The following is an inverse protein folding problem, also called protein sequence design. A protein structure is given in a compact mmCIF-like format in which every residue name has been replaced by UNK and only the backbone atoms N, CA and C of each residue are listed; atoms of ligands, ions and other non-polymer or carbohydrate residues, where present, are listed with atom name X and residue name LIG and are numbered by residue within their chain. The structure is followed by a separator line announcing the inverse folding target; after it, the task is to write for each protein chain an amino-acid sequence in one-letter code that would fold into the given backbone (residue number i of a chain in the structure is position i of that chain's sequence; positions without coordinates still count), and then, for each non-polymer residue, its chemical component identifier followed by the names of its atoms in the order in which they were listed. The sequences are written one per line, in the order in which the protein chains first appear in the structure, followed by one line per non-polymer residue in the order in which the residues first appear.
data_IF_352726399433
#
_entry.id   IF_352726399433
#
_cell.length_a   1.000
_cell.length_b   1.000
_cell.length_c   1.000
_cell.angle_alpha   90.00
_cell.angle_beta   90.00
_cell.angle_gamma   90.00
#
_symmetry.space_group_name_H-M   'P 1'
#
loop_
_entity.id
_entity.type
_entity.pdbx_description
1 polymer ?
#
# COMPACT_ATOMS: atom_id res chain seq x y z
N UNK A 1 -12.79 -24.75 4.19
CA UNK A 1 -13.82 -24.39 5.33
C UNK A 1 -13.98 -24.05 6.35
N UNK A 2 -14.72 -23.96 7.09
CA UNK A 2 -14.96 -24.08 8.88
C UNK A 2 -14.40 -25.02 10.43
N UNK A 3 -13.54 -24.96 10.73
CA UNK A 3 -13.67 -25.98 11.72
C UNK A 3 -13.99 -25.50 12.72
N UNK A 4 -14.75 -26.44 13.85
CA UNK A 4 -14.91 -25.56 14.95
C UNK A 4 -14.07 -26.61 16.26
N UNK A 5 -13.49 -25.56 16.79
CA UNK A 5 -12.14 -25.94 17.45
C UNK A 5 -11.89 -24.30 18.82
N UNK A 6 -10.97 -25.02 19.78
CA UNK A 6 -10.68 -23.79 20.36
C UNK A 6 -9.11 -23.85 19.92
N UNK A 7 -9.25 -22.30 20.10
CA UNK A 7 -7.51 -21.68 19.17
C UNK A 7 -6.40 -21.17 20.37
N UNK A 8 -5.48 -21.43 20.64
CA UNK A 8 -4.31 -21.15 21.49
C UNK A 8 -3.31 -20.10 20.59
N UNK A 9 -2.62 -19.27 21.14
CA UNK A 9 -1.99 -18.20 20.79
C UNK A 9 -1.09 -17.87 21.72
N UNK A 10 0.53 -17.94 21.24
CA UNK A 10 1.77 -17.37 22.28
C UNK A 10 2.36 -16.55 21.16
N UNK A 11 2.80 -15.35 22.09
CA UNK A 11 3.35 -14.37 21.31
C UNK A 11 3.16 -14.33 19.97
N UNK A 12 1.69 -14.12 19.47
CA UNK A 12 1.17 -13.56 18.33
C UNK A 12 1.21 -14.59 17.52
N UNK A 13 1.46 -15.96 17.94
CA UNK A 13 1.53 -16.60 16.84
C UNK A 13 0.35 -18.07 17.37
N UNK A 14 -0.39 -18.54 16.32
CA UNK A 14 -1.17 -19.79 16.50
C UNK A 14 -0.69 -20.40 17.09
N UNK A 15 -0.54 -21.74 17.87
CA UNK A 15 0.34 -22.52 18.39
C UNK A 15 -0.43 -23.85 18.32
N UNK A 16 -1.43 -23.72 18.84
CA UNK A 16 -2.81 -25.12 18.46
C UNK A 16 -4.12 -24.88 18.04
N UNK A 17 -4.71 -25.88 17.50
CA UNK A 17 -6.11 -25.88 17.63
C UNK A 17 -6.27 -27.02 18.44
N UNK A 18 -7.11 -26.40 19.24
CA UNK A 18 -7.52 -28.02 19.93
C UNK A 18 -9.35 -28.16 19.64
N UNK A 19 -9.31 -29.95 19.98
CA UNK A 19 -10.91 -30.11 19.99
C UNK A 19 -11.66 -29.28 20.99
N UNK A 20 -12.61 -28.52 20.84
CA UNK A 20 -13.58 -28.70 21.68
C UNK A 20 -14.01 -28.81 23.30
N UNK A 21 -13.50 -28.79 24.18
CA UNK A 21 -13.69 -29.44 25.78
C UNK A 21 -15.02 -29.75 25.81
N UNK A 22 -15.58 -30.98 25.52
CA UNK A 22 -17.25 -31.59 26.09
C UNK A 22 -17.59 -30.85 27.19
N UNK A 23 -16.88 -29.65 28.10
CA UNK A 23 -17.26 -29.28 29.19
C UNK A 23 -16.63 -27.76 29.23
N UNK A 24 -17.24 -26.81 28.46
CA UNK A 24 -16.70 -25.51 29.21
C UNK A 24 -16.08 -25.36 30.43
N UNK A 25 -15.79 -25.61 31.36
CA UNK A 25 -15.15 -26.00 32.85
C UNK A 25 -13.86 -26.20 32.33
N UNK A 26 -13.58 -27.44 31.50
CA UNK A 26 -12.33 -28.28 31.27
C UNK A 26 -11.04 -26.86 30.07
N UNK A 27 -12.18 -26.30 29.64
CA UNK A 27 -10.79 -25.25 29.05
C UNK A 27 -10.54 -24.29 29.87
N UNK A 28 -11.00 -23.90 31.20
CA UNK A 28 -10.01 -23.51 32.01
C UNK A 28 -8.95 -23.99 32.72
N UNK A 29 -9.15 -25.15 32.64
CA UNK A 29 -7.81 -26.19 32.80
C UNK A 29 -6.38 -25.28 31.97
N UNK A 30 -6.70 -25.03 30.89
CA UNK A 30 -5.08 -24.69 30.03
C UNK A 30 -5.05 -23.00 30.98
N UNK A 31 -2.98 -23.17 30.76
CA UNK A 31 -2.49 -21.91 31.62
C UNK A 31 -2.33 -20.87 30.71
N UNK A 32 -3.50 -20.55 30.06
CA UNK A 32 -3.16 -19.18 29.52
C UNK A 32 -3.75 -17.85 30.25
N UNK A 33 -2.92 -16.50 30.36
CA UNK A 33 -2.94 -15.38 30.97
C UNK A 33 -3.91 -14.61 30.20
N UNK A 34 -4.57 -14.74 29.17
CA UNK A 34 -5.97 -14.68 28.72
C UNK A 34 -6.98 -15.85 28.35
N UNK A 35 -8.16 -15.85 28.60
CA UNK A 35 -8.83 -16.59 28.06
C UNK A 35 -10.29 -15.28 26.99
N UNK A 36 -10.33 -15.85 25.79
CA UNK A 36 -11.55 -14.98 25.27
C UNK A 36 -12.72 -15.92 24.67
N UNK A 37 -13.86 -15.95 25.29
CA UNK A 37 -15.53 -16.59 24.85
C UNK A 37 -15.28 -16.17 23.20
N UNK A 38 -15.68 -17.26 22.41
CA UNK A 38 -15.43 -16.47 20.68
C UNK A 38 -16.77 -17.71 20.34
N UNK A 39 -17.92 -18.31 21.44
CA UNK A 39 -18.82 -19.17 21.43
C UNK A 39 -20.03 -18.70 20.93
N UNK A 40 -20.35 -18.91 19.42
CA UNK A 40 -21.00 -18.88 18.66
C UNK A 40 -20.99 -17.76 17.59
N UNK A 41 -19.36 -17.54 17.79
CA UNK A 41 -18.48 -16.56 16.73
C UNK A 41 -17.52 -17.53 15.47
N UNK A 42 -17.01 -16.83 14.59
CA UNK A 42 -16.14 -17.26 13.51
C UNK A 42 -14.65 -16.12 14.16
N UNK A 43 -14.15 -17.32 13.95
CA UNK A 43 -12.53 -16.79 14.31
C UNK A 43 -11.80 -16.74 12.80
N UNK A 44 -11.32 -15.46 12.38
CA UNK A 44 -10.81 -15.32 11.05
C UNK A 44 -9.66 -14.53 11.31
N UNK A 45 -8.43 -14.92 10.37
CA UNK A 45 -6.96 -13.90 10.58
C UNK A 45 -7.68 -12.06 9.89
N UNK A 46 -7.24 -10.96 10.62
CA UNK A 46 -7.48 -9.93 10.06
C UNK A 46 -7.38 -9.87 8.47
N UNK A 47 -8.48 -9.02 8.43
CA UNK A 47 -8.45 -8.55 6.94
C UNK A 47 -7.09 -7.44 6.24
N UNK A 48 -6.73 -7.91 5.74
CA UNK A 48 -6.30 -6.80 4.79
C UNK A 48 -6.15 -5.63 4.08
N UNK A 49 -6.22 -4.92 3.74
CA UNK A 49 -6.69 -3.67 2.98
C UNK A 49 -5.54 -3.49 1.67
N UNK A 50 -6.10 -3.77 0.85
CA UNK A 50 -4.96 -3.68 -0.02
C UNK A 50 -4.54 -2.12 -0.92
N UNK A 51 -5.60 -1.39 -0.57
CA UNK A 51 -6.08 -0.13 -1.10
C UNK A 51 -6.51 0.92 0.22
N UNK A 52 -4.93 1.44 0.40
CA UNK A 52 -5.44 2.63 1.68
C UNK A 52 -4.45 4.00 1.36
N UNK A 53 -5.05 4.91 0.98
CA UNK A 53 -4.07 6.34 1.59
C UNK A 53 -4.19 6.69 2.99
N UNK A 54 -3.91 5.72 3.76
CA UNK A 54 -4.02 5.91 5.35
C UNK A 54 -2.28 6.51 6.07
N UNK A 55 -1.59 6.09 5.06
CA UNK A 55 -0.17 6.46 5.13
C UNK A 55 -0.05 8.14 5.13
N UNK A 56 -1.07 8.72 4.64
CA UNK A 56 -0.98 10.13 5.03
C UNK A 56 -1.91 10.32 6.37
N UNK A 57 -2.95 9.93 6.99
CA UNK A 57 -3.31 9.92 8.13
C UNK A 57 -2.68 9.42 9.52
N UNK A 58 -1.79 8.22 9.22
CA UNK A 58 -1.92 7.29 10.29
C UNK A 58 -1.12 8.05 11.68
N UNK A 59 0.04 9.19 11.12
CA UNK A 59 0.43 10.43 12.08
C UNK A 59 -0.36 10.67 13.18
N UNK A 60 -1.56 10.84 12.03
CA UNK A 60 -2.53 11.84 13.30
C UNK A 60 -3.80 11.04 13.66
N UNK A 61 -3.97 9.87 13.39
CA UNK A 61 -4.59 8.41 13.90
C UNK A 61 -3.58 6.93 14.39
N UNK A 62 -2.85 7.02 14.94
CA UNK A 62 -2.06 5.95 14.78
C UNK A 62 -2.83 4.76 15.51
N UNK A 63 -4.16 4.74 16.44
CA UNK A 63 -4.57 4.31 16.75
C UNK A 63 -5.23 2.89 16.06
N UNK A 64 -5.83 3.81 14.68
CA UNK A 64 -6.21 3.06 13.59
C UNK A 64 -7.72 2.53 13.81
N UNK A 65 -8.44 2.98 14.79
CA UNK A 65 -9.63 2.68 15.18
C UNK A 65 -10.94 2.46 14.13
N UNK A 66 -11.15 2.98 13.31
CA UNK A 66 -11.83 3.44 11.96
C UNK A 66 -11.81 2.01 11.01
N UNK A 67 -10.37 1.50 11.35
CA UNK A 67 -10.58 0.07 10.41
C UNK A 67 -10.04 -0.93 11.52
N UNK A 68 -9.89 -1.04 11.93
CA UNK A 68 -9.97 -2.15 13.47
C UNK A 68 -10.54 -2.37 13.86
N UNK A 69 -11.92 -1.36 13.89
CA UNK A 69 -13.91 -1.93 14.43
C UNK A 69 -14.05 -3.17 13.35
N UNK A 70 -13.46 -2.38 11.80
CA UNK A 70 -14.23 -3.47 10.61
C UNK A 70 -13.00 -5.08 10.89
N UNK A 71 -12.10 -5.42 11.36
CA UNK A 71 -11.55 -6.01 11.55
C UNK A 71 -10.59 -6.01 10.52
N UNK A 72 -10.02 -4.97 9.95
CA UNK A 72 -8.40 -4.68 9.42
C UNK A 72 -7.49 -4.65 9.80
N UNK A 73 -6.19 -5.25 10.00
CA UNK A 73 -5.40 -5.29 10.82
C UNK A 73 -3.95 -4.89 10.19
N UNK A 74 -4.38 -5.10 8.41
CA UNK A 74 -3.52 -4.63 7.92
C UNK A 74 -3.51 -3.70 6.77
N UNK A 75 -3.12 -2.76 6.83
CA UNK A 75 -3.28 -1.59 5.48
C UNK A 75 -2.10 -1.30 4.38
N UNK A 76 -2.11 -1.19 3.19
CA UNK A 76 -1.18 -1.44 2.13
C UNK A 76 -1.63 0.03 1.53
N UNK A 77 -0.24 0.87 1.81
CA UNK A 77 -0.74 2.39 1.77
C UNK A 77 0.31 2.82 0.24
N UNK A 78 0.23 4.19 -0.20
CA UNK A 78 1.20 4.18 -1.23
C UNK A 78 0.42 4.09 -2.55
N UNK A 79 -0.64 4.02 -2.53
CA UNK A 79 -1.81 3.84 -3.58
C UNK A 79 -1.82 4.97 -4.55
N UNK A 80 -2.57 5.22 -5.60
CA UNK A 80 -2.84 5.90 -6.59
C UNK A 80 -1.73 6.85 -7.39
N UNK A 81 -0.20 6.62 -7.20
CA UNK A 81 0.73 6.63 -7.43
C UNK A 81 1.18 7.85 -6.56
N UNK A 82 0.30 8.29 -5.21
CA UNK A 82 1.04 8.57 -4.14
C UNK A 82 1.21 8.26 -3.12
N UNK A 83 2.78 8.65 -2.69
CA UNK A 83 2.89 8.13 -1.10
C UNK A 83 3.74 9.31 -0.21
N UNK A 84 3.70 9.36 1.23
CA UNK A 84 4.49 10.32 1.44
C UNK A 84 5.68 10.61 1.34
N UNK A 85 6.62 9.66 0.76
CA UNK A 85 7.62 9.97 0.21
C UNK A 85 8.00 9.17 -1.24
N UNK A 86 9.08 9.37 -2.00
CA UNK A 86 10.40 10.23 -1.70
C UNK A 86 10.11 11.20 -1.89
N UNK A 87 10.87 12.73 -1.15
CA UNK A 87 10.99 14.34 -1.45
C UNK A 87 12.14 14.73 -1.16
N UNK A 88 12.19 15.71 -1.35
CA UNK A 88 13.62 16.81 -1.67
C UNK A 88 12.94 17.58 -0.35
N UNK A 89 12.31 18.12 0.33
CA UNK A 89 12.02 18.69 1.90
C UNK A 89 11.23 20.38 1.23
N UNK A 90 11.29 20.47 -0.15
CA UNK A 90 10.82 22.19 -0.80
C UNK A 90 9.11 21.75 0.02
N UNK A 91 8.54 20.77 0.49
CA UNK A 91 7.16 20.83 0.34
C UNK A 91 6.05 20.92 -0.52
N UNK A 92 7.06 20.57 -1.90
CA UNK A 92 6.87 20.58 -2.95
C UNK A 92 5.33 18.95 -2.95
N UNK A 93 5.36 18.24 -2.72
CA UNK A 93 4.66 16.69 -2.59
C UNK A 93 3.74 16.91 -1.16
N UNK A 94 3.98 17.47 0.19
CA UNK A 94 3.44 18.17 0.95
C UNK A 94 2.08 18.90 0.14
N UNK A 95 2.49 20.20 -0.44
CA UNK A 95 1.38 20.65 -1.33
C UNK A 95 0.28 20.12 -2.24
N UNK A 96 1.25 19.20 -3.14
CA UNK A 96 0.83 18.51 -4.15
C UNK A 96 -0.39 17.14 -3.80
N UNK A 97 -0.16 16.75 -2.12
CA UNK A 97 -1.03 15.77 -1.45
C UNK A 97 -1.88 16.80 -0.67
N UNK A 98 -2.38 17.74 -0.82
CA UNK A 98 -2.94 18.47 0.56
C UNK A 98 -4.42 17.86 0.40
N UNK A 99 -4.99 17.59 -1.18
CA UNK A 99 -6.38 17.14 -1.13
C UNK A 99 -6.46 15.90 -0.05
N UNK A 100 -5.91 15.26 0.08
CA UNK A 100 -5.61 13.92 1.15
C UNK A 100 -5.67 14.60 2.75
N UNK A 101 -5.97 15.74 2.98
CA UNK A 101 -5.31 15.99 4.25
C UNK A 101 -4.49 15.41 5.66
N UNK A 102 -3.16 15.47 4.68
CA UNK A 102 -2.27 14.94 4.82
C UNK A 102 -2.20 15.30 6.62
N UNK A 103 -1.73 14.65 7.51
CA UNK A 103 -0.97 14.02 8.72
C UNK A 103 0.44 13.56 8.87
N UNK A 104 1.59 14.23 8.31
CA UNK A 104 2.72 13.58 8.02
C UNK A 104 3.63 14.35 8.54
N UNK A 105 4.54 13.08 9.00
CA UNK A 105 6.56 14.32 9.41
C UNK A 105 6.96 14.07 8.47
N UNK A 106 6.84 15.47 7.59
CA UNK A 106 7.54 15.69 6.68
C UNK A 106 9.18 15.71 6.95
N UNK A 107 8.98 15.30 8.20
CA UNK A 107 10.99 15.40 8.24
C UNK A 107 11.72 13.56 7.54
N UNK A 108 10.35 12.88 7.17
CA UNK A 108 10.97 11.47 6.74
C UNK A 108 10.93 11.93 5.24
N UNK A 109 12.35 12.00 4.52
CA UNK A 109 12.36 12.06 3.03
C UNK A 109 12.24 10.56 2.08
N UNK A 110 12.23 9.59 3.15
CA UNK A 110 12.64 8.51 2.53
C UNK A 110 11.59 7.45 3.12
N UNK A 111 11.46 6.21 2.35
CA UNK A 111 10.73 5.38 2.87
C UNK A 111 11.23 4.58 4.36
N UNK A 112 12.99 4.41 4.33
CA UNK A 112 13.56 3.80 5.45
C UNK A 112 12.88 5.01 6.80
N UNK A 113 13.46 6.32 6.35
CA UNK A 113 12.70 7.37 7.69
C UNK A 113 11.08 7.52 7.63
N UNK A 114 10.46 7.12 6.97
CA UNK A 114 9.28 6.93 7.00
C UNK A 114 8.78 6.01 7.82
N UNK A 115 9.30 4.54 7.59
CA UNK A 115 8.88 3.45 8.39
C UNK A 115 9.85 3.69 10.09
N UNK A 116 10.88 4.36 10.12
CA UNK A 116 11.09 5.15 11.56
C UNK A 116 10.37 5.63 12.12
N UNK A 117 9.95 6.77 11.25
CA UNK A 117 8.51 7.61 11.94
C UNK A 117 7.80 6.79 12.61
N UNK A 118 7.12 5.82 11.91
CA UNK A 118 6.03 4.99 12.10
C UNK A 118 6.09 3.96 13.41
N UNK A 119 7.21 3.78 13.46
CA UNK A 119 7.93 2.46 14.32
C UNK A 119 8.19 2.94 15.64
N UNK A 120 8.46 4.75 15.50
CA UNK A 120 8.62 5.53 16.93
C UNK A 120 7.21 5.50 17.22
N UNK A 121 6.09 5.53 16.65
CA UNK A 121 4.67 5.59 17.47
C UNK A 121 4.09 4.44 16.20
N UNK A 122 3.89 3.38 16.96
CA UNK A 122 3.29 2.02 16.37
C UNK A 122 1.58 2.37 15.86
N UNK A 123 1.35 1.82 14.61
CA UNK A 123 0.02 2.31 14.41
C UNK A 123 -0.65 0.83 14.97
N UNK A 124 -1.99 0.99 15.13
CA UNK A 124 -2.71 0.07 16.12
C UNK A 124 -3.14 -1.33 14.68
N UNK A 125 -2.24 -0.96 13.71
CA UNK A 125 -2.40 -2.01 12.36
C UNK A 125 -1.29 -2.10 11.95
N UNK A 126 -0.41 -3.09 11.34
CA UNK A 126 0.09 -3.26 10.41
C UNK A 126 0.27 -2.81 8.80
N UNK A 127 1.39 -2.30 8.43
CA UNK A 127 1.45 -1.12 7.52
C UNK A 127 2.50 -1.80 6.00
N UNK A 128 2.08 -1.99 5.22
CA UNK A 128 3.04 -2.21 4.09
C UNK A 128 2.94 -0.93 3.33
N UNK A 129 4.41 -0.56 2.69
CA UNK A 129 4.59 0.70 1.70
C UNK A 129 4.64 0.47 0.59
N UNK A 130 4.02 1.36 -0.38
CA UNK A 130 4.15 1.24 -1.80
C UNK A 130 4.62 2.47 -1.94
N UNK A 131 5.62 3.03 -3.33
CA UNK A 131 6.11 3.94 -3.50
C UNK A 131 5.42 4.38 -4.64
N UNK A 132 4.80 6.01 -4.83
CA UNK A 132 4.18 6.43 -5.73
C UNK A 132 4.84 7.21 -6.63
N UNK A 133 4.19 6.95 -8.00
CA UNK A 133 5.49 7.42 -8.99
C UNK A 133 5.02 8.93 -9.22
N UNK A 134 3.59 9.51 -8.81
CA UNK A 134 3.52 11.06 -8.90
C UNK A 134 4.55 11.42 -7.86
N UNK A 135 4.90 11.00 -6.81
CA UNK A 135 5.93 10.94 -5.76
C UNK A 135 7.55 11.19 -6.23
N UNK A 136 7.52 10.09 -7.26
CA UNK A 136 8.70 10.24 -7.69
C UNK A 136 9.06 11.33 -8.85
N UNK A 137 8.04 11.56 -9.25
CA UNK A 137 7.95 12.46 -10.35
C UNK A 137 8.16 13.87 -9.67
N UNK A 138 7.35 14.11 -8.73
CA UNK A 138 7.66 15.45 -7.98
C UNK A 138 9.15 15.62 -7.65
N UNK A 139 9.60 14.49 -7.08
CA UNK A 139 11.28 14.57 -6.60
C UNK A 139 12.02 15.16 -7.49
N UNK A 140 11.63 14.00 -8.42
CA UNK A 140 12.88 14.44 -10.15
C UNK A 140 12.50 15.95 -10.62
N UNK A 141 11.50 15.49 -11.32
CA UNK A 141 11.12 16.66 -12.15
C UNK A 141 10.37 18.14 -11.90
N UNK A 142 9.85 18.09 -10.43
CA UNK A 142 8.96 18.71 -10.06
C UNK A 142 7.19 18.71 -10.97
N UNK A 143 6.64 19.59 -11.05
CA UNK A 143 5.48 19.70 -11.85
C UNK A 143 5.56 19.53 -13.30
N UNK A 144 6.42 19.52 -13.54
CA UNK A 144 6.82 20.03 -15.27
C UNK A 144 5.96 18.68 -16.09
N UNK A 145 5.04 19.19 -17.13
CA UNK A 145 4.66 18.46 -18.05
C UNK A 145 5.05 17.89 -19.27
N UNK A 146 6.19 17.08 -19.37
CA UNK A 146 6.75 16.52 -20.06
C UNK A 146 7.67 15.21 -19.95
N UNK A 147 7.89 14.63 -20.85
CA UNK A 147 8.84 13.73 -20.46
C UNK A 147 10.16 13.19 -19.68
N UNK A 148 10.59 12.84 -18.91
CA UNK A 148 12.21 12.67 -18.42
C UNK A 148 13.13 12.82 -19.52
N UNK A 149 13.95 13.42 -19.49
CA UNK A 149 15.46 12.70 -20.19
C UNK A 149 15.89 12.11 -19.82
N UNK A 150 16.87 11.33 -20.14
CA UNK A 150 17.76 10.08 -19.72
C UNK A 150 18.24 10.11 -18.42
N UNK A 151 18.89 11.32 -17.59
CA UNK A 151 19.53 11.74 -16.14
C UNK A 151 17.94 11.69 -15.42
N UNK A 152 16.62 12.20 -15.75
CA UNK A 152 15.91 12.22 -14.98
C UNK A 152 14.93 10.20 -14.83
N UNK A 153 15.27 9.78 -16.03
CA UNK A 153 14.54 8.31 -15.98
C UNK A 153 15.73 7.56 -15.11
N UNK A 154 16.87 7.68 -15.37
CA UNK A 154 17.64 6.79 -14.35
C UNK A 154 17.42 7.26 -12.60
N UNK A 155 17.08 8.73 -12.73
CA UNK A 155 17.10 9.41 -11.22
C UNK A 155 15.74 8.51 -10.89
N UNK A 156 15.02 8.54 -11.25
CA UNK A 156 13.08 7.65 -11.15
C UNK A 156 13.33 6.49 -11.02
N UNK A 157 14.09 5.59 -11.80
CA UNK A 157 14.68 4.20 -11.88
C UNK A 157 15.60 3.94 -10.23
N UNK A 158 16.09 5.12 -9.62
CA UNK A 158 17.19 4.78 -8.69
C UNK A 158 16.44 4.90 -7.59
N UNK A 159 15.38 5.57 -7.28
CA UNK A 159 14.00 6.14 -6.14
C UNK A 159 13.79 4.68 -6.14
N UNK A 160 12.97 3.88 -6.99
CA UNK A 160 12.71 2.57 -6.96
C UNK A 160 13.48 1.73 -6.61
N UNK A 161 14.62 1.39 -6.86
CA UNK A 161 15.68 0.53 -6.27
C UNK A 161 15.75 0.93 -4.94
N UNK A 162 15.88 2.19 -4.18
CA UNK A 162 16.56 2.99 -2.59
C UNK A 162 15.17 2.42 -2.30
N UNK A 163 14.14 2.76 -2.34
CA UNK A 163 12.70 2.53 -1.66
C UNK A 163 12.38 0.67 -1.40
N UNK A 164 12.45 0.01 -2.90
CA UNK A 164 12.35 -1.50 -2.50
C UNK A 164 13.84 -2.07 -1.71
N UNK A 165 14.94 -1.40 -1.19
CA UNK A 165 15.95 -1.70 -0.12
C UNK A 165 15.71 -1.65 0.91
N UNK A 166 15.20 0.00 1.61
CA UNK A 166 14.18 0.25 2.57
C UNK A 166 12.95 -0.37 2.68
N UNK A 167 12.44 -1.51 1.94
CA UNK A 167 11.62 -2.69 2.52
C UNK A 167 9.89 -1.89 2.09
N UNK A 168 9.91 -1.01 1.13
CA UNK A 168 8.89 -1.22 0.12
C UNK A 168 8.40 -2.49 -0.81
N UNK A 169 7.30 -2.75 -0.89
CA UNK A 169 6.43 -4.13 -1.18
C UNK A 169 6.26 -3.45 -3.06
N UNK A 170 5.29 -2.48 -3.26
CA UNK A 170 5.04 -2.18 -4.78
C UNK A 170 5.53 -0.84 -5.03
N UNK A 171 4.89 -1.10 -6.37
CA UNK A 171 5.16 0.87 -7.19
C UNK A 171 4.03 0.37 -7.71
N UNK A 172 3.33 1.88 -7.44
CA UNK A 172 2.01 2.56 -7.80
C UNK A 172 2.41 3.59 -8.97
N UNK A 173 1.03 3.78 -9.70
CA UNK A 173 0.19 4.77 -10.83
C UNK A 173 -0.84 5.22 -10.34
N UNK A 174 -0.96 6.89 -10.58
CA UNK A 174 -2.27 7.14 -10.50
C UNK A 174 -2.78 8.16 -11.89
N UNK A 175 -2.63 6.80 -12.86
CA UNK A 175 -2.47 8.04 -14.52
C UNK A 175 -3.44 9.06 -14.63
N UNK A 176 -4.81 9.64 -13.72
CA UNK A 176 -5.80 10.30 -14.16
C UNK A 176 -5.07 11.60 -13.69
N UNK A 177 -4.02 11.51 -12.38
CA UNK A 177 -3.63 12.65 -11.78
C UNK A 177 -2.43 13.01 -11.79
N UNK A 178 -2.46 14.21 -12.27
CA UNK A 178 -0.63 15.02 -12.51
C UNK A 178 -0.42 14.97 -11.39
N UNK A 179 0.85 14.90 -11.01
CA UNK A 179 1.82 15.04 -12.36
C UNK A 179 1.80 13.68 -13.18
N UNK A 180 1.65 12.44 -12.40
CA UNK A 180 1.73 10.94 -12.99
C UNK A 180 0.97 10.94 -14.41
N UNK A 181 -0.23 11.14 -14.55
CA UNK A 181 -0.89 11.42 -16.00
C UNK A 181 0.09 12.11 -17.05
N UNK A 182 1.42 13.06 -17.20
CA UNK A 182 2.02 13.34 -18.00
C UNK A 182 2.89 12.42 -18.31
N UNK A 183 2.93 10.52 -17.88
CA UNK A 183 3.98 9.64 -17.51
C UNK A 183 3.40 9.18 -19.17
N UNK A 184 4.44 8.87 -20.17
CA UNK A 184 3.97 8.10 -21.50
C UNK A 184 4.32 6.19 -21.00
N UNK A 185 4.10 5.92 -21.77
CA UNK A 185 3.98 4.58 -21.74
C UNK A 185 5.28 4.05 -21.57
N UNK A 186 6.11 4.23 -22.33
CA UNK A 186 8.34 4.37 -22.13
C UNK A 186 8.69 4.74 -20.92
N UNK A 187 8.00 5.60 -20.16
CA UNK A 187 8.57 5.90 -19.11
C UNK A 187 8.21 4.99 -17.93
N UNK A 188 6.80 5.06 -18.17
CA UNK A 188 6.26 3.32 -16.60
C UNK A 188 6.76 2.44 -16.80
N UNK A 189 6.67 2.13 -18.18
CA UNK A 189 7.48 0.73 -18.37
C UNK A 189 8.77 0.73 -17.77
N UNK A 190 9.61 1.59 -18.17
CA UNK A 190 10.89 1.40 -17.67
C UNK A 190 11.46 1.17 -16.15
N UNK A 191 10.43 2.40 -15.28
CA UNK A 191 10.25 2.15 -14.11
C UNK A 191 9.44 0.79 -13.72
N UNK A 192 8.76 0.38 -13.82
CA UNK A 192 7.74 -0.91 -13.81
C UNK A 192 9.04 -2.16 -13.89
N UNK A 193 10.26 -1.84 -14.93
CA UNK A 193 10.74 -3.05 -15.05
C UNK A 193 11.89 -3.33 -13.93
N UNK A 194 12.76 -2.41 -13.01
CA UNK A 194 13.16 -2.08 -11.86
C UNK A 194 12.41 -2.38 -10.73
N UNK A 195 11.15 -2.08 -11.04
CA UNK A 195 10.22 -2.52 -9.67
C UNK A 195 9.72 -4.24 -9.42
N UNK A 196 9.75 -4.79 -11.47
CA UNK A 196 9.57 -6.07 -11.54
C UNK A 196 11.08 -7.24 -10.62
N UNK A 197 12.42 -6.35 -11.52
CA UNK A 197 13.76 -7.06 -10.83
C UNK A 197 13.82 -6.60 -9.43
N UNK A 198 13.13 -5.83 -8.36
CA UNK A 198 13.24 -5.96 -7.30
C UNK A 198 11.97 -6.50 -6.65
N UNK A 199 11.22 -7.33 -7.31
CA UNK A 199 10.34 -8.60 -6.69
C UNK A 199 9.05 -7.66 -6.47
N UNK A 200 9.01 -5.85 -6.71
CA UNK A 200 7.30 -5.05 -6.26
C UNK A 200 6.38 -5.87 -6.95
N UNK A 201 5.06 -5.69 -6.44
CA UNK A 201 4.20 -5.52 -7.57
C UNK A 201 3.69 -3.83 -8.09
N UNK A 202 3.37 -3.75 -9.04
CA UNK A 202 2.53 -2.62 -9.61
C UNK A 202 0.73 -2.90 -9.74
N UNK A 203 1.07 -1.86 -8.47
CA UNK A 203 -0.71 -1.40 -8.50
C UNK A 203 -1.23 0.27 -9.45
N UNK A 204 -2.28 -0.07 -10.44
CA UNK A 204 -2.43 1.17 -11.38
C UNK A 204 -3.95 1.62 -11.02
N UNK A 205 -4.04 3.09 -10.58
CA UNK A 205 -4.95 3.83 -10.90
C UNK A 205 -5.24 4.07 -12.73
N UNK A 206 -6.09 3.10 -13.07
CA UNK A 206 -6.07 3.48 -14.99
C UNK A 206 -5.89 5.20 -14.97
N UNK A 207 -5.12 5.10 -16.64
CA UNK A 207 -5.56 6.41 -17.29
C UNK A 207 -7.16 6.97 -17.50
N UNK A 208 -7.94 6.53 -17.51
CA UNK A 208 -9.60 6.29 -17.98
C UNK A 208 -10.01 5.34 -17.30
N UNK A 209 -11.05 5.35 -16.50
CA UNK A 209 -12.17 4.45 -16.33
C UNK A 209 -13.74 4.45 -16.86
N UNK A 210 -13.94 5.79 -17.66
CA UNK A 210 -15.16 6.14 -18.53
C UNK A 210 -15.00 5.45 -19.82
N UNK A 211 -14.90 6.85 -21.13
CA UNK A 211 -14.89 5.94 -22.27
C UNK A 211 -13.77 5.43 -22.22
N UNK A 212 -12.89 5.92 -21.99
CA UNK A 212 -11.48 4.94 -22.91
C UNK A 212 -11.02 4.29 -21.80
N UNK A 213 -11.88 3.27 -21.07
CA UNK A 213 -11.70 2.39 -19.95
C UNK A 213 -10.83 1.06 -20.91
N UNK A 214 -11.29 0.78 -22.01
CA UNK A 214 -10.70 -0.59 -22.35
C UNK A 214 -9.03 -0.20 -22.91
N UNK A 215 -8.94 0.97 -23.95
CA UNK A 215 -7.45 0.97 -23.70
C UNK A 215 -6.53 1.60 -22.49
N UNK A 216 -7.29 1.63 -21.47
CA UNK A 216 -6.66 2.08 -20.35
C UNK A 216 -6.12 0.61 -19.77
N UNK A 217 -6.83 -0.37 -19.59
CA UNK A 217 -6.51 -1.72 -19.15
C UNK A 217 -5.59 -2.01 -20.29
N UNK A 218 -5.95 -2.20 -21.50
CA UNK A 218 -4.49 -1.89 -22.67
C UNK A 218 -3.19 -1.94 -22.17
N UNK A 219 -3.42 -0.64 -21.83
CA UNK A 219 -2.26 -0.11 -21.15
C UNK A 219 -1.43 -0.50 -20.40
N UNK A 220 -2.31 -0.58 -19.02
CA UNK A 220 -1.76 -1.53 -18.14
C UNK A 220 -1.17 -2.79 -18.43
N UNK A 221 -1.92 -3.26 -18.62
CA UNK A 221 -1.74 -4.80 -19.12
C UNK A 221 -0.11 -4.88 -20.44
N UNK A 222 -0.49 -3.25 -20.78
CA UNK A 222 1.05 -3.22 -21.73
C UNK A 222 2.32 -3.61 -21.15
N UNK A 223 2.18 -2.67 -19.94
CA UNK A 223 3.42 -1.98 -18.95
C UNK A 223 3.44 -3.44 -18.29
N UNK A 224 2.63 -4.45 -17.67
CA UNK A 224 2.99 -5.74 -17.35
C UNK A 224 3.42 -6.68 -18.05
N UNK A 225 3.57 -6.42 -19.64
CA UNK A 225 3.96 -7.86 -20.19
C UNK A 225 5.32 -7.03 -20.78
N UNK A 226 5.50 -5.73 -20.79
CA UNK A 226 7.16 -5.01 -21.17
C UNK A 226 8.21 -5.55 -20.02
N UNK A 227 7.38 -4.92 -19.07
CA UNK A 227 8.19 -5.07 -17.62
C UNK A 227 8.46 -6.27 -17.34
N UNK A 228 7.37 -6.90 -16.84
CA UNK A 228 7.68 -8.54 -16.13
C UNK A 228 7.10 -8.44 -14.74
N UNK A 229 6.60 -7.32 -14.65
CA UNK A 229 6.10 -6.32 -13.30
C UNK A 229 4.41 -7.31 -13.01
N UNK A 230 4.46 -7.79 -11.57
CA UNK A 230 3.24 -8.22 -11.15
C UNK A 230 2.03 -7.08 -11.10
N UNK A 231 1.43 -7.41 -11.66
CA UNK A 231 -0.15 -6.11 -11.91
C UNK A 231 -1.44 -6.17 -11.08
N UNK A 232 -1.33 -5.51 -10.45
CA UNK A 232 -3.09 -4.77 -10.35
C UNK A 232 -3.61 -3.96 -10.31
N UNK A 233 -4.58 -4.16 -10.99
CA UNK A 233 -5.54 -3.07 -11.42
C UNK A 233 -6.22 -2.52 -10.36
N UNK A 234 -6.09 -1.46 -9.55
CA UNK A 234 -6.93 -0.60 -8.67
C UNK A 234 -8.35 -0.56 -8.58
N UNK A 235 -9.32 -0.62 -8.08
CA UNK A 235 -10.86 -0.49 -8.15
C UNK A 235 -11.40 -0.21 -9.01
N UNK A 236 -11.00 -1.41 -9.78
CA UNK A 236 -11.52 -1.07 -11.43
C UNK A 236 -12.99 -0.98 -11.44
N UNK A 237 -13.39 -0.14 -12.54
CA UNK A 237 -14.70 -0.14 -12.59
C UNK A 237 -15.05 1.00 -14.07
N UNK A 238 -16.27 0.70 -14.13
CA UNK A 238 -16.65 1.75 -15.24
C UNK A 238 -17.59 3.24 -14.63
N UNK A 239 -16.92 4.07 -15.06
CA UNK A 239 -17.59 5.20 -14.81
C UNK A 239 -18.46 5.92 -15.97
N UNK A 240 -19.58 6.45 -16.21
CA UNK A 240 -20.17 6.69 -16.88
C UNK A 240 -21.66 5.97 -16.93
N UNK A 241 -22.90 6.69 -17.84
CA UNK A 241 -23.85 6.14 -18.48
C UNK A 241 -23.87 4.82 -19.80
N UNK A 242 -24.05 3.93 -19.41
CA UNK A 242 -23.98 2.72 -20.29
C UNK A 242 -24.75 3.48 -21.21
#
# INVERSE_FOLDING_TARGET
GTLEADLAVTNGVITALLDPPNDPADARGAHAAYLVDVTGLVVAPGFIDIHSHADFTLHGSPAAETVLSQGVTTLVGGNCGWSPFPHTGHGLLQRASSFMHPEVDWTAHDAGSFGRVLAADPPGVNVVLQVGHASLRLAVMGTTNRAPDATELAQLCALVEQAADEGVRGYTTGLTYAPCSYAALPEITAVAKVAAARGLTHATHMRDEGAGLLGAVDEALAIARRSGVRLQISHIKALGTA
#
